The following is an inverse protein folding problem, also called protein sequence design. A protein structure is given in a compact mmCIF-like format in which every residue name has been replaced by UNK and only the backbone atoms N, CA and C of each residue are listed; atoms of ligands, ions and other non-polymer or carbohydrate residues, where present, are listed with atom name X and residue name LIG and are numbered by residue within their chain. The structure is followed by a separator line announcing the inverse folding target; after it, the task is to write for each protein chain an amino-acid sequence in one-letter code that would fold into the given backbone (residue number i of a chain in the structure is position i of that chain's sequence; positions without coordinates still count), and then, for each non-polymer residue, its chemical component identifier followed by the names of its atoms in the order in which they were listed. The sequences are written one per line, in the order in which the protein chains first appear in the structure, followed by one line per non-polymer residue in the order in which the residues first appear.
data_IF_615849299277
#
_entry.id   IF_615849299277
#
_cell.length_a   1.000
_cell.length_b   1.000
_cell.length_c   1.000
_cell.angle_alpha   90.00
_cell.angle_beta   90.00
_cell.angle_gamma   90.00
#
_symmetry.space_group_name_H-M   'P 1'
#
loop_
_entity.id
_entity.type
_entity.pdbx_description
1 polymer ?
#
# COMPACT_ATOMS: atom_id res chain seq x y z
N UNK A 1 -8.83 22.27 -16.50
CA UNK A 1 -8.80 20.85 -17.11
C UNK A 1 -8.46 20.57 -15.84
N UNK A 2 -8.50 19.80 -14.49
CA UNK A 2 -7.89 19.91 -13.34
C UNK A 2 -8.49 18.58 -12.71
N UNK A 3 -7.96 17.26 -12.42
CA UNK A 3 -8.15 16.60 -11.13
C UNK A 3 -9.28 15.75 -11.05
N UNK A 4 -9.24 14.84 -12.07
CA UNK A 4 -9.92 13.32 -11.88
C UNK A 4 -9.17 12.34 -11.45
N UNK A 5 -7.80 12.93 -11.24
CA UNK A 5 -6.68 11.86 -10.87
C UNK A 5 -6.88 12.01 -9.13
N UNK A 6 -6.87 13.34 -9.01
CA UNK A 6 -6.94 13.02 -7.17
C UNK A 6 -8.10 12.06 -6.81
N UNK A 7 -9.20 12.24 -7.28
CA UNK A 7 -10.73 11.83 -6.47
C UNK A 7 -10.46 10.17 -6.28
N UNK A 8 -9.97 9.87 -7.67
CA UNK A 8 -9.66 8.17 -6.76
C UNK A 8 -8.40 7.79 -6.16
N UNK A 9 -7.56 9.06 -6.47
CA UNK A 9 -6.46 8.39 -5.10
C UNK A 9 -7.50 8.74 -3.82
N UNK A 10 -7.77 9.73 -3.40
CA UNK A 10 -8.60 10.16 -2.34
C UNK A 10 -9.44 8.97 -1.74
N UNK A 11 -10.29 8.39 -2.74
CA UNK A 11 -11.30 7.47 -2.34
C UNK A 11 -10.63 5.95 -2.17
N UNK A 12 -9.22 5.72 -2.93
CA UNK A 12 -8.49 4.50 -1.90
C UNK A 12 -8.11 4.66 -1.40
N UNK A 13 -7.83 6.11 -0.61
CA UNK A 13 -7.18 6.02 1.07
C UNK A 13 -8.63 6.13 1.70
N UNK A 14 -9.22 6.67 1.60
CA UNK A 14 -10.62 6.40 2.36
C UNK A 14 -11.11 4.83 2.45
N UNK A 15 -11.01 4.67 2.00
CA UNK A 15 -11.01 3.32 2.08
C UNK A 15 -10.11 2.02 2.38
N UNK A 16 -8.66 2.75 2.90
CA UNK A 16 -7.86 1.66 3.08
C UNK A 16 -6.82 1.52 2.64
N UNK A 17 -6.92 1.05 1.03
CA UNK A 17 -6.33 0.83 0.08
C UNK A 17 -7.11 -0.71 -0.41
N UNK A 18 -8.54 -0.73 0.32
CA UNK A 18 -9.25 -2.29 0.01
C UNK A 18 -9.82 -2.31 -1.43
N UNK A 19 -10.50 -1.40 -1.85
CA UNK A 19 -11.53 -1.43 -2.81
C UNK A 19 -10.61 -1.23 -4.34
N UNK A 20 -10.83 -0.78 -5.41
CA UNK A 20 -10.63 -0.57 -6.48
C UNK A 20 -10.93 1.16 -6.61
N UNK A 21 -10.04 1.71 -7.34
CA UNK A 21 -10.36 3.38 -7.01
C UNK A 21 -11.34 3.55 -7.85
N UNK A 22 -11.44 2.34 -9.35
CA UNK A 22 -12.08 2.84 -11.13
C UNK A 22 -13.38 2.12 -10.25
N UNK A 23 -13.62 0.81 -10.06
CA UNK A 23 -15.09 -0.11 -10.22
C UNK A 23 -15.83 -0.24 -8.34
N UNK A 24 -15.17 0.02 -7.50
CA UNK A 24 -15.19 -0.25 -6.21
C UNK A 24 -15.11 -1.63 -5.42
N UNK A 25 -14.46 -2.48 -6.46
CA UNK A 25 -14.71 -4.42 -6.55
C UNK A 25 -13.89 -4.01 -5.17
N UNK A 26 -13.62 -4.99 -4.35
CA UNK A 26 -12.39 -5.80 -2.85
C UNK A 26 -11.53 -6.60 -3.94
N UNK A 27 -12.04 -6.88 -4.96
CA UNK A 27 -11.01 -8.34 -5.98
C UNK A 27 -9.98 -7.49 -6.36
N UNK A 28 -8.50 -7.23 -5.52
CA UNK A 28 -7.78 -6.68 -5.81
C UNK A 28 -6.56 -7.44 -5.80
N UNK A 29 -5.70 -7.23 -6.55
CA UNK A 29 -3.94 -8.83 -6.28
C UNK A 29 -3.18 -7.57 -6.30
N UNK A 30 -2.31 -7.42 -5.28
CA UNK A 30 -0.43 -6.94 -5.10
C UNK A 30 0.09 -7.59 -5.41
N UNK A 31 0.88 -7.15 -6.31
CA UNK A 31 2.19 -7.71 -7.18
C UNK A 31 3.32 -7.68 -5.96
N UNK A 32 4.62 -8.07 -6.71
CA UNK A 32 5.97 -7.70 -6.24
C UNK A 32 6.14 -6.38 -5.26
N UNK A 33 6.51 -6.34 -4.25
CA UNK A 33 6.87 -4.95 -3.32
C UNK A 33 8.32 -4.54 -4.05
N UNK A 34 9.06 -3.41 -4.38
CA UNK A 34 9.98 -3.32 -4.90
C UNK A 34 10.45 -2.19 -4.00
N UNK A 35 11.38 -2.26 -2.94
CA UNK A 35 11.74 -2.16 -1.64
C UNK A 35 13.09 -1.04 -1.81
N UNK A 36 13.01 0.46 -1.98
CA UNK A 36 13.96 1.28 -1.98
C UNK A 36 14.08 1.97 -0.81
N UNK A 37 15.84 2.78 -0.71
CA UNK A 37 15.74 3.11 0.66
C UNK A 37 14.61 4.71 1.02
N UNK A 38 14.24 4.22 1.80
CA UNK A 38 13.09 4.73 2.80
C UNK A 38 11.85 4.53 2.31
N UNK A 39 11.46 3.39 1.82
CA UNK A 39 9.67 3.30 0.59
C UNK A 39 9.86 2.28 0.14
N UNK A 40 8.80 1.82 -0.20
CA UNK A 40 8.64 0.87 -1.49
C UNK A 40 7.72 1.00 -2.31
N UNK A 41 7.80 0.59 -3.10
CA UNK A 41 6.34 0.40 -4.68
C UNK A 41 5.60 -0.73 -4.78
N UNK A 42 4.33 -1.22 -5.10
CA UNK A 42 3.97 -2.37 -4.79
C UNK A 42 2.93 -1.80 -6.58
N UNK A 43 2.95 -3.10 -7.77
CA UNK A 43 2.01 -2.88 -8.46
C UNK A 43 0.71 -3.67 -7.63
N UNK A 44 -0.50 -2.74 -8.10
CA UNK A 44 -1.72 -3.75 -7.63
C UNK A 44 -2.78 -3.57 -8.69
N UNK A 45 -3.37 -4.57 -8.97
CA UNK A 45 -4.31 -4.96 -10.19
C UNK A 45 -5.89 -5.39 -9.72
N UNK A 46 -7.03 -4.51 -10.23
CA UNK A 46 -7.99 -5.23 -9.83
C UNK A 46 -8.55 -6.47 -10.84
N UNK A 47 -8.74 -7.63 -10.69
CA UNK A 47 -8.85 -8.29 -11.38
C UNK A 47 -10.50 -8.14 -11.77
N UNK A 48 -11.66 -7.24 -11.16
CA UNK A 48 -12.92 -7.50 -11.56
C UNK A 48 -12.60 -6.40 -13.00
N UNK A 49 -11.90 -5.29 -13.13
CA UNK A 49 -12.22 -3.98 -14.35
C UNK A 49 -10.78 -4.02 -14.91
N UNK A 50 -10.10 -4.88 -14.42
CA UNK A 50 -8.36 -4.82 -15.06
C UNK A 50 -7.46 -3.22 -14.64
N UNK A 51 -8.58 -2.74 -13.70
CA UNK A 51 -7.32 -1.39 -13.32
C UNK A 51 -6.42 -1.69 -12.88
N UNK A 52 -5.07 -0.98 -13.46
CA UNK A 52 -3.72 -1.26 -12.46
C UNK A 52 -3.08 0.10 -11.85
N UNK A 53 -2.76 0.47 -10.92
CA UNK A 53 -2.15 1.18 -10.28
C UNK A 53 -0.79 0.48 -9.31
N UNK A 54 -0.16 1.85 -8.47
CA UNK A 54 1.25 1.59 -7.94
C UNK A 54 0.67 1.94 -6.21
N UNK A 55 0.47 1.35 -5.69
CA UNK A 55 0.77 1.77 -4.33
C UNK A 55 2.08 2.12 -3.62
N UNK A 56 1.86 3.44 -2.99
CA UNK A 56 3.28 4.05 -2.61
C UNK A 56 3.21 4.14 -0.89
N UNK A 57 4.12 3.08 -0.71
CA UNK A 57 4.64 3.30 1.38
C UNK A 57 5.86 3.95 1.39
N UNK A 58 5.69 4.64 2.77
CA UNK A 58 7.08 5.05 3.11
C UNK A 58 7.59 4.83 4.55
N UNK A 59 8.65 4.63 4.50
CA UNK A 59 9.21 4.39 6.48
C UNK A 59 9.25 5.48 6.95
N UNK A 60 7.80 5.21 7.91
CA UNK A 60 7.16 5.86 9.11
C UNK A 60 7.67 5.31 10.06
N UNK A 61 8.52 4.57 10.55
CA UNK A 61 9.40 4.00 11.84
C UNK A 61 10.12 3.19 11.79
N UNK A 62 10.66 2.86 13.11
CA UNK A 62 11.67 1.24 13.57
C UNK A 62 11.18 1.14 14.89
N UNK A 63 10.88 -0.57 15.31
CA UNK A 63 10.89 -1.26 16.56
C UNK A 63 12.04 -2.00 16.94
N UNK A 64 13.33 -2.02 17.13
CA UNK A 64 13.98 -1.92 18.07
C UNK A 64 13.59 -3.20 18.67
N UNK A 65 14.12 -4.51 18.35
CA UNK A 65 13.62 -5.98 19.16
C UNK A 65 14.96 -5.49 20.17
N UNK A 66 15.27 -5.16 21.31
CA UNK A 66 16.16 -5.54 21.90
C UNK A 66 16.26 -6.80 22.77
N UNK A 67 17.42 -8.00 22.61
CA UNK A 67 16.80 -9.31 23.15
C UNK A 67 17.20 -9.14 24.73
N UNK A 68 16.18 -9.16 25.41
CA UNK A 68 16.36 -9.05 26.50
C UNK A 68 17.51 -9.42 27.33
N UNK A 69 18.38 -9.05 27.57
CA UNK A 69 19.41 -9.45 28.43
C UNK A 69 18.80 -9.72 30.06
N UNK A 70 18.54 -10.68 29.97
CA UNK A 70 18.11 -11.18 31.67
C UNK A 70 17.54 -12.34 32.02
N UNK A 71 18.28 -13.73 31.94
CA UNK A 71 18.00 -14.67 32.87
C UNK A 71 19.35 -15.41 33.10
N UNK A 72 19.58 -15.20 33.92
CA UNK A 72 20.12 -15.63 35.13
C UNK A 72 20.74 -17.09 35.32
N UNK A 73 22.17 -17.44 35.34
CA UNK A 73 22.92 -18.00 35.78
C UNK A 73 24.52 -17.66 35.72
#
# INVERSE_FOLDING_TARGET
MGRCHDLMEARYLELSGLHCPKCGATNISGGSVDIQGGGAIQQVTCEACDASWHDCYTLTGMILEEETALARK
#
